data_IF_014442487855
#
_entry.id   IF_014442487855
#
_cell.length_a   1.000
_cell.length_b   1.000
_cell.length_c   1.000
_cell.angle_alpha   90.00
_cell.angle_beta   90.00
_cell.angle_gamma   90.00
#
_symmetry.space_group_name_H-M   'P 1'
#
loop_
_entity.id
_entity.type
_entity.pdbx_description
1 polymer ?
#
# COMPACT_ATOMS: atom_id res chain seq x y z
N UNK A 1 -21.45 29.76 13.38
CA UNK A 1 -21.78 28.12 12.86
C UNK A 1 -22.14 28.05 11.28
N UNK A 2 -20.93 26.86 11.21
CA UNK A 2 -21.17 26.18 9.57
C UNK A 2 -22.28 25.32 9.66
N UNK A 3 -23.03 25.29 8.22
CA UNK A 3 -24.36 24.38 8.19
C UNK A 3 -24.53 23.09 8.64
N UNK A 4 -25.25 22.20 9.38
CA UNK A 4 -25.17 21.03 9.78
C UNK A 4 -26.18 20.39 8.63
N UNK A 5 -26.10 19.15 8.65
CA UNK A 5 -27.03 18.41 7.58
C UNK A 5 -27.09 16.69 7.41
N UNK A 6 -28.01 16.79 8.46
CA UNK A 6 -28.20 15.33 8.76
C UNK A 6 -28.98 14.22 7.54
N UNK A 7 -28.54 13.37 7.37
CA UNK A 7 -29.09 12.02 6.63
C UNK A 7 -29.44 11.06 7.77
N UNK A 8 -30.80 10.61 7.27
CA UNK A 8 -31.50 9.54 8.03
C UNK A 8 -32.18 8.72 7.38
N UNK A 9 -32.19 7.58 6.76
CA UNK A 9 -32.84 6.55 7.44
C UNK A 9 -33.96 6.25 8.20
N UNK A 10 -35.41 6.10 8.10
CA UNK A 10 -36.20 6.10 9.10
C UNK A 10 -36.46 4.69 9.23
N UNK A 11 -36.82 4.42 10.37
CA UNK A 11 -37.28 2.87 10.99
C UNK A 11 -38.51 2.75 11.87
N UNK A 12 -38.96 1.35 12.42
CA UNK A 12 -40.61 1.29 13.05
C UNK A 12 -40.18 2.42 14.06
N UNK A 13 -39.46 2.68 14.49
CA UNK A 13 -39.21 3.14 16.57
C UNK A 13 -39.27 5.03 15.97
N UNK A 14 -38.94 5.33 14.75
CA UNK A 14 -39.04 6.62 14.91
C UNK A 14 -40.19 7.20 14.27
N UNK A 15 -40.66 8.54 14.69
CA UNK A 15 -39.79 9.61 15.30
C UNK A 15 -40.24 9.23 16.71
N UNK A 16 -40.71 8.98 17.68
CA UNK A 16 -40.92 8.59 18.85
C UNK A 16 -41.86 6.89 19.20
N UNK A 17 -41.02 6.27 19.51
CA UNK A 17 -41.50 5.39 20.48
C UNK A 17 -42.66 4.94 20.89
N UNK A 18 -43.58 4.23 20.38
CA UNK A 18 -45.11 3.82 21.21
C UNK A 18 -44.41 2.67 22.42
N UNK A 19 -43.32 2.53 22.48
CA UNK A 19 -43.21 1.46 24.12
C UNK A 19 -42.63 2.03 25.44
N UNK A 20 -41.81 3.24 24.56
CA UNK A 20 -41.24 3.85 25.80
C UNK A 20 -41.29 5.37 25.76
N UNK A 21 -41.98 5.98 25.08
CA UNK A 21 -42.09 7.48 24.84
C UNK A 21 -41.26 7.87 24.59
N UNK A 22 -40.12 7.63 24.26
CA UNK A 22 -39.10 8.58 24.32
C UNK A 22 -38.65 8.71 22.45
N UNK A 23 -37.90 10.05 21.81
CA UNK A 23 -37.40 10.11 20.65
C UNK A 23 -36.49 8.61 20.06
N UNK A 24 -37.03 8.45 18.78
CA UNK A 24 -36.45 7.85 18.04
C UNK A 24 -35.32 8.25 17.44
N UNK A 25 -33.99 7.77 16.81
CA UNK A 25 -33.12 8.10 16.62
C UNK A 25 -32.98 9.45 15.59
N UNK A 26 -34.05 9.77 15.01
CA UNK A 26 -34.33 10.74 14.11
C UNK A 26 -34.17 11.85 14.85
N UNK A 27 -35.16 11.89 15.57
CA UNK A 27 -35.75 13.04 16.42
C UNK A 27 -34.66 13.50 17.37
N UNK A 28 -34.31 12.06 18.15
CA UNK A 28 -32.53 12.37 19.22
C UNK A 28 -32.00 13.48 18.24
N UNK A 29 -31.20 13.29 17.62
CA UNK A 29 -30.51 13.53 16.65
C UNK A 29 -30.52 15.00 16.57
N UNK A 30 -31.65 15.08 16.00
CA UNK A 30 -32.08 16.66 15.27
C UNK A 30 -32.38 17.48 16.66
N UNK A 31 -32.76 17.12 18.14
CA UNK A 31 -32.63 17.30 19.23
C UNK A 31 -31.51 18.02 19.53
N UNK A 32 -30.11 17.28 19.36
CA UNK A 32 -29.18 17.48 19.87
C UNK A 32 -28.06 18.37 19.27
N UNK A 33 -28.12 17.84 17.57
CA UNK A 33 -26.90 18.67 16.93
C UNK A 33 -27.82 19.62 16.11
N UNK A 34 -29.38 19.50 16.33
CA UNK A 34 -29.83 20.92 15.61
C UNK A 34 -29.14 20.86 14.04
N UNK A 35 -29.62 20.43 13.39
CA UNK A 35 -29.30 20.49 11.64
C UNK A 35 -29.80 21.31 11.13
N UNK A 36 -29.57 22.16 10.40
CA UNK A 36 -30.25 22.60 9.30
C UNK A 36 -31.31 22.63 8.33
N UNK A 37 -30.78 21.28 7.91
CA UNK A 37 -30.81 20.24 6.55
C UNK A 37 -31.05 18.85 7.27
N UNK A 38 -32.19 18.09 6.59
CA UNK A 38 -32.43 16.80 7.61
C UNK A 38 -33.01 16.15 5.99
N UNK A 39 -32.45 15.28 5.71
CA UNK A 39 -32.79 13.92 4.75
C UNK A 39 -33.31 13.05 4.75
N UNK A 40 -34.30 12.95 5.04
CA UNK A 40 -35.40 11.32 5.21
C UNK A 40 -35.30 10.51 4.32
N UNK A 41 -34.69 9.51 4.28
CA UNK A 41 -34.64 7.98 3.71
C UNK A 41 -35.68 7.02 3.96
N UNK A 42 -36.72 6.74 2.72
CA UNK A 42 -38.14 6.30 3.55
C UNK A 42 -37.91 5.11 2.30
N UNK A 43 -38.16 3.78 3.20
CA UNK A 43 -38.39 2.82 2.37
C UNK A 43 -40.04 2.94 2.44
N UNK A 44 -40.76 1.94 1.51
CA UNK A 44 -42.50 1.82 1.19
C UNK A 44 -42.95 1.58 2.21
N UNK A 45 -43.12 1.17 3.72
CA UNK A 45 -43.34 0.74 4.74
C UNK A 45 -43.21 2.22 5.05
N UNK A 46 -42.17 2.74 5.63
CA UNK A 46 -42.06 4.02 6.21
C UNK A 46 -42.15 5.23 5.53
N UNK A 47 -43.07 5.19 4.05
CA UNK A 47 -43.68 6.43 3.44
C UNK A 47 -44.89 6.03 3.83
N UNK A 48 -45.70 5.04 3.94
CA UNK A 48 -46.87 4.08 3.96
C UNK A 48 -47.31 5.42 5.34
N UNK A 49 -46.32 5.09 6.35
CA UNK A 49 -46.76 5.23 7.98
C UNK A 49 -46.85 7.55 7.83
N UNK A 50 -45.80 7.85 6.91
CA UNK A 50 -45.42 9.27 6.50
C UNK A 50 -46.73 9.99 5.62
N UNK A 51 -47.42 8.96 5.10
CA UNK A 51 -48.62 9.56 4.21
C UNK A 51 -49.80 9.46 5.31
N UNK A 52 -49.87 8.50 6.00
CA UNK A 52 -50.82 8.15 6.66
C UNK A 52 -51.11 9.98 7.85
N UNK A 53 -49.98 10.17 8.40
CA UNK A 53 -50.45 10.47 9.81
C UNK A 53 -48.97 11.99 9.85
N UNK A 54 -48.57 12.08 8.88
CA UNK A 54 -47.67 12.79 8.43
C UNK A 54 -46.04 13.01 9.92
N UNK A 55 -46.49 12.25 10.46
CA UNK A 55 -45.07 11.49 11.52
C UNK A 55 -43.82 12.53 11.87
N UNK A 56 -43.01 11.86 10.67
CA UNK A 56 -41.61 12.48 10.68
C UNK A 56 -41.19 13.75 10.52
N UNK A 57 -42.19 14.49 9.80
CA UNK A 57 -42.24 15.76 9.41
C UNK A 57 -43.28 16.49 10.82
N UNK A 58 -43.82 16.04 11.21
CA UNK A 58 -45.11 17.01 12.22
C UNK A 58 -43.94 16.78 13.47
N UNK A 59 -43.07 15.97 13.76
CA UNK A 59 -42.22 15.85 14.96
C UNK A 59 -41.26 16.66 14.80
N UNK A 60 -40.39 16.68 13.33
CA UNK A 60 -39.02 17.52 13.71
C UNK A 60 -39.59 19.18 13.17
N UNK A 61 -41.12 19.36 12.77
CA UNK A 61 -41.34 20.97 12.88
C UNK A 61 -41.72 21.30 14.50
N UNK A 62 -42.67 20.00 15.11
CA UNK A 62 -42.74 20.80 16.70
C UNK A 62 -41.31 20.65 17.21
N UNK A 63 -40.19 19.79 16.66
CA UNK A 63 -39.35 20.32 17.96
C UNK A 63 -38.39 21.14 17.29
N UNK A 64 -38.38 21.87 16.02
CA UNK A 64 -37.96 22.85 15.18
C UNK A 64 -38.52 24.65 16.02
N UNK A 65 -40.02 24.35 16.21
CA UNK A 65 -40.77 25.12 17.14
C UNK A 65 -40.12 25.35 18.26
N UNK A 66 -40.33 24.48 19.19
CA UNK A 66 -40.01 24.40 20.39
C UNK A 66 -38.65 24.98 20.69
N UNK A 67 -37.50 24.99 20.31
CA UNK A 67 -36.30 25.51 19.61
C UNK A 67 -35.89 26.89 19.07
N UNK A 68 -37.36 27.35 18.32
CA UNK A 68 -37.31 28.46 17.83
C UNK A 68 -36.25 28.47 16.40
N UNK A 69 -36.58 27.90 16.01
CA UNK A 69 -35.65 27.70 14.85
C UNK A 69 -36.68 26.91 13.31
N UNK A 70 -35.60 27.25 12.13
CA UNK A 70 -36.53 26.26 10.79
C UNK A 70 -35.60 25.35 10.64
N UNK A 71 -35.88 24.16 9.83
CA UNK A 71 -35.39 22.90 9.54
C UNK A 71 -36.05 22.55 8.17
N UNK A 72 -35.23 22.40 7.24
CA UNK A 72 -35.38 22.42 5.86
C UNK A 72 -35.56 20.89 5.90
N UNK A 73 -36.71 19.95 5.01
CA UNK A 73 -36.62 18.46 5.21
C UNK A 73 -36.95 18.37 4.09
N UNK A 74 -36.30 17.26 3.50
CA UNK A 74 -35.78 16.61 1.99
C UNK A 74 -36.37 15.57 2.42
N UNK A 75 -36.75 14.74 1.42
CA UNK A 75 -37.30 13.66 1.38
C UNK A 75 -36.93 12.99 0.26
N UNK A 76 -36.45 11.69 0.62
CA UNK A 76 -35.75 10.48 -0.30
C UNK A 76 -36.84 9.10 -0.61
N UNK A 77 -37.62 9.70 -1.45
CA UNK A 77 -38.80 8.10 -1.20
C UNK A 77 -37.94 7.00 -2.12
N UNK A 78 -38.50 5.94 -1.65
CA UNK A 78 -37.68 4.13 -2.23
C UNK A 78 -38.98 3.67 -2.29
N UNK A 79 -40.24 4.18 -2.88
CA UNK A 79 -41.58 2.90 -2.77
C UNK A 79 -41.18 1.35 -3.51
N UNK A 80 -39.91 1.42 -3.96
CA UNK A 80 -39.48 0.39 -4.30
C UNK A 80 -38.84 -0.71 -3.85
N UNK A 81 -38.22 -0.25 -2.01
CA UNK A 81 -37.83 -0.66 -1.16
C UNK A 81 -38.95 -1.69 -0.60
N UNK A 82 -39.06 -3.11 -0.79
CA UNK A 82 -40.44 -3.86 0.39
C UNK A 82 -39.24 -4.99 0.54
N UNK A 83 -38.04 -5.28 0.31
CA UNK A 83 -37.46 -6.47 0.81
C UNK A 83 -36.25 -5.52 1.52
N UNK A 84 -36.05 -5.30 2.72
CA UNK A 84 -34.69 -4.67 3.11
C UNK A 84 -33.64 -5.23 3.45
N UNK A 85 -33.41 -6.21 2.88
CA UNK A 85 -32.03 -6.83 3.38
C UNK A 85 -31.31 -7.37 1.98
N UNK A 86 -31.46 -6.95 1.11
CA UNK A 86 -30.76 -7.13 -0.09
C UNK A 86 -29.53 -5.36 -0.23
N UNK A 87 -28.85 -6.57 0.75
CA UNK A 87 -27.48 -5.19 0.42
C UNK A 87 -26.68 -4.48 -0.39
N UNK A 88 -26.48 -5.24 -1.24
CA UNK A 88 -26.12 -4.82 -2.82
C UNK A 88 -26.98 -3.17 -3.08
N UNK A 89 -28.16 -3.63 -3.11
CA UNK A 89 -29.03 -2.44 -3.86
C UNK A 89 -29.05 -0.89 -2.72
N UNK A 90 -28.73 -1.41 -1.63
CA UNK A 90 -28.69 -0.38 -0.66
C UNK A 90 -27.24 0.35 -0.47
N UNK A 91 -26.12 -0.47 -0.95
CA UNK A 91 -25.08 0.39 -0.82
C UNK A 91 -24.58 1.56 -2.09
N UNK A 92 -25.00 0.63 -3.30
CA UNK A 92 -25.02 1.67 -4.82
C UNK A 92 -26.41 3.22 -4.31
N UNK A 93 -27.13 2.61 -3.49
CA UNK A 93 -28.73 3.69 -3.89
C UNK A 93 -28.06 5.23 -2.40
N UNK A 94 -27.24 4.25 -1.39
CA UNK A 94 -27.26 5.37 -0.40
C UNK A 94 -25.62 5.68 -0.75
N UNK A 95 -24.62 5.28 -1.25
CA UNK A 95 -23.51 6.02 -2.23
C UNK A 95 -24.02 6.80 -2.86
N UNK A 96 -24.82 6.99 -3.86
CA UNK A 96 -25.64 7.72 -5.02
C UNK A 96 -25.80 9.21 -3.83
N UNK A 97 -27.26 8.79 -2.98
CA UNK A 97 -27.54 9.70 -2.56
C UNK A 97 -26.40 10.34 -1.45
N UNK A 98 -25.79 10.23 -0.64
CA UNK A 98 -24.95 10.72 0.22
C UNK A 98 -24.06 11.48 -0.89
N UNK A 99 -23.38 11.22 -2.13
CA UNK A 99 -22.81 11.90 -2.33
C UNK A 99 -23.42 13.01 -3.41
N UNK A 100 -24.39 12.91 -3.46
CA UNK A 100 -25.53 14.35 -4.32
C UNK A 100 -25.29 15.32 -3.05
N UNK A 101 -25.61 14.86 -1.95
CA UNK A 101 -25.96 15.80 -0.64
C UNK A 101 -24.38 16.45 -0.47
N UNK A 102 -23.43 15.75 -0.36
CA UNK A 102 -21.98 16.17 0.03
C UNK A 102 -21.31 16.84 -0.91
N UNK A 103 -21.91 16.85 -2.99
CA UNK A 103 -21.32 17.33 -3.66
C UNK A 103 -22.41 18.94 -3.47
N UNK A 104 -23.33 19.22 -2.42
CA UNK A 104 -24.55 20.10 -2.45
C UNK A 104 -24.20 20.71 -1.44
N UNK A 105 -23.41 20.66 -0.05
CA UNK A 105 -23.24 20.55 0.85
C UNK A 105 -21.85 21.44 1.18
N UNK A 106 -21.17 22.07 0.17
CA UNK A 106 -20.04 23.15 0.22
C UNK A 106 -19.31 22.90 1.97
N UNK A 107 -18.86 23.74 2.55
CA UNK A 107 -18.47 23.78 4.00
C UNK A 107 -19.52 22.97 4.94
N UNK A 108 -20.78 22.18 4.45
CA UNK A 108 -21.71 21.80 5.67
C UNK A 108 -20.84 21.01 6.44
N UNK A 109 -21.00 20.22 7.57
CA UNK A 109 -21.09 19.04 8.41
C UNK A 109 -22.21 18.71 8.01
N UNK A 110 -21.68 16.77 7.79
CA UNK A 110 -22.88 15.70 7.61
C UNK A 110 -22.64 15.12 8.06
N UNK A 111 -23.81 14.87 9.12
CA UNK A 111 -24.31 13.99 10.09
C UNK A 111 -25.13 12.76 9.55
N UNK A 112 -24.43 11.42 9.45
CA UNK A 112 -25.10 10.32 8.99
C UNK A 112 -25.57 9.50 10.34
N UNK A 113 -27.02 9.64 10.59
CA UNK A 113 -27.66 8.17 11.66
C UNK A 113 -27.48 6.84 11.20
N UNK A 114 -26.72 6.38 12.22
CA UNK A 114 -26.24 4.66 11.94
C UNK A 114 -27.35 3.84 12.91
N UNK A 115 -28.70 4.66 13.54
CA UNK A 115 -29.28 4.07 14.29
C UNK A 115 -30.95 3.38 14.57
N UNK A 116 -31.22 4.56 13.10
CA UNK A 116 -32.37 3.81 12.66
C UNK A 116 -32.59 2.85 10.95
N UNK A 117 -33.29 2.54 10.39
CA UNK A 117 -33.60 1.44 9.25
C UNK A 117 -33.46 -0.02 9.74
N UNK A 118 -33.25 -1.03 9.30
CA UNK A 118 -33.01 -2.53 9.53
C UNK A 118 -31.75 -2.68 9.69
N UNK A 119 -31.30 -3.80 10.39
CA UNK A 119 -29.48 -4.08 10.71
C UNK A 119 -28.69 -4.12 9.24
N UNK A 120 -29.11 -4.01 8.17
CA UNK A 120 -28.41 -4.23 6.73
C UNK A 120 -28.48 -2.87 6.36
N UNK A 121 -29.36 -1.51 6.69
CA UNK A 121 -29.05 -0.59 6.31
C UNK A 121 -27.69 0.39 7.35
N UNK A 122 -28.02 0.09 8.29
CA UNK A 122 -26.91 0.33 9.33
C UNK A 122 -25.63 0.16 9.17
N UNK A 123 -25.69 -1.34 9.02
CA UNK A 123 -24.26 -1.89 8.29
C UNK A 123 -23.83 -1.21 7.16
N UNK A 124 -24.54 -0.83 6.40
CA UNK A 124 -24.00 -0.79 4.75
C UNK A 124 -23.57 0.68 4.64
N UNK A 125 -24.34 1.98 5.73
CA UNK A 125 -23.81 3.52 5.88
C UNK A 125 -22.54 2.93 6.71
N UNK A 126 -22.51 2.20 7.46
CA UNK A 126 -21.09 2.32 8.52
C UNK A 126 -20.08 1.60 7.47
N UNK A 127 -20.35 0.83 6.53
CA UNK A 127 -19.27 0.08 5.74
C UNK A 127 -18.70 1.41 4.72
N UNK A 128 -19.93 2.08 3.84
CA UNK A 128 -19.40 3.15 3.05
C UNK A 128 -18.42 4.14 3.48
N UNK A 129 -18.71 4.83 5.03
CA UNK A 129 -18.04 5.42 5.81
C UNK A 129 -16.82 5.24 5.95
N UNK A 130 -16.89 4.20 6.76
CA UNK A 130 -15.38 3.81 7.01
C UNK A 130 -14.60 3.02 5.49
N UNK A 131 -15.17 2.63 4.86
CA UNK A 131 -14.11 2.57 3.39
C UNK A 131 -13.57 3.59 2.80
N UNK A 132 -13.73 4.86 3.42
CA UNK A 132 -13.08 6.39 3.16
C UNK A 132 -14.51 6.96 1.93
N UNK A 133 -15.22 6.26 1.51
CA UNK A 133 -15.57 6.67 0.25
C UNK A 133 -16.29 7.78 0.50
N UNK A 134 -16.69 8.07 1.35
CA UNK A 134 -17.68 9.57 2.07
C UNK A 134 -17.31 10.32 3.39
N UNK A 135 -17.17 11.66 3.65
CA UNK A 135 -16.50 12.10 4.61
C UNK A 135 -17.48 12.64 5.45
N UNK A 136 -18.35 11.67 6.18
CA UNK A 136 -19.70 11.96 7.16
C UNK A 136 -19.39 11.74 8.37
N UNK A 137 -19.63 12.45 9.40
CA UNK A 137 -20.11 11.89 10.83
C UNK A 137 -20.83 10.92 10.92
N UNK A 138 -20.53 9.84 11.41
CA UNK A 138 -21.70 8.42 11.72
C UNK A 138 -22.35 9.32 13.33
N UNK A 139 -23.39 9.07 13.83
CA UNK A 139 -24.03 9.56 14.92
C UNK A 139 -24.79 8.28 15.51
N UNK A 140 -24.51 7.15 16.68
CA UNK A 140 -25.14 6.31 17.10
C UNK A 140 -26.17 7.13 18.22
N UNK A 141 -27.56 6.28 18.27
CA UNK A 141 -28.16 6.67 19.73
C UNK A 141 -28.28 5.59 20.09
N UNK A 142 -28.07 5.71 21.18
CA UNK A 142 -28.66 4.49 22.43
C UNK A 142 -29.98 4.43 22.61
N UNK A 143 -30.37 3.67 22.96
CA UNK A 143 -31.83 2.94 23.26
C UNK A 143 -32.26 3.25 24.86
N UNK A 144 -33.68 4.08 25.04
CA UNK A 144 -33.49 4.34 26.55
C UNK A 144 -33.41 2.94 27.30
N UNK A 145 -34.45 1.92 26.91
CA UNK A 145 -33.99 0.65 27.54
C UNK A 145 -33.29 0.05 26.95
N UNK A 146 -32.17 -0.64 27.57
CA UNK A 146 -31.65 -1.57 27.18
C UNK A 146 -31.42 -3.10 26.65
N UNK A 147 -32.73 -2.92 26.08
CA UNK A 147 -33.48 -3.98 25.58
C UNK A 147 -33.94 -3.98 24.44
N UNK A 148 -34.40 -5.10 23.77
CA UNK A 148 -34.99 -5.56 22.70
C UNK A 148 -36.56 -4.85 22.35
N UNK A 149 -36.66 -3.81 21.43
CA UNK A 149 -38.03 -3.05 21.09
C UNK A 149 -38.93 -3.87 20.86
N UNK A 150 -40.30 -4.36 21.74
CA UNK A 150 -41.18 -5.41 21.04
C UNK A 150 -42.33 -4.52 20.14
N UNK A 151 -42.50 -5.05 19.21
CA UNK A 151 -43.10 -4.48 18.66
C UNK A 151 -44.69 -4.23 18.96
N UNK A 152 -45.32 -3.07 19.27
CA UNK A 152 -47.12 -3.12 19.91
C UNK A 152 -47.78 -2.93 18.81
N UNK A 153 -48.65 -3.36 18.63
CA UNK A 153 -50.02 -3.44 17.59
C UNK A 153 -51.18 -2.27 18.05
N UNK A 154 -50.47 -1.18 19.06
CA UNK A 154 -51.34 0.06 19.18
C UNK A 154 -51.57 0.84 17.77
N UNK A 155 -52.32 1.65 17.49
CA UNK A 155 -52.75 2.59 17.01
C UNK A 155 -51.89 4.11 17.30
N UNK A 156 -50.96 4.23 16.10
CA UNK A 156 -50.31 5.02 16.25
C UNK A 156 -50.67 6.37 16.09
N UNK A 157 -50.73 7.37 17.29
CA UNK A 157 -51.20 8.40 17.33
C UNK A 157 -50.05 9.68 17.69
N UNK A 158 -49.88 10.05 16.84
CA UNK A 158 -48.43 11.44 16.75
C UNK A 158 -48.56 12.71 17.24
N UNK A 159 -49.90 12.79 17.67
CA UNK A 159 -49.97 14.59 18.67
C UNK A 159 -49.89 13.74 19.83
N UNK A 160 -50.87 12.99 20.52
CA UNK A 160 -50.54 12.14 21.85
C UNK A 160 -49.18 11.92 21.96
N UNK A 161 -48.15 11.39 21.23
CA UNK A 161 -47.07 10.63 21.30
C UNK A 161 -46.31 11.56 21.42
N UNK A 162 -46.41 13.15 20.49
CA UNK A 162 -45.58 14.12 21.12
C UNK A 162 -45.95 14.81 22.64
N UNK A 163 -47.06 15.13 23.00
CA UNK A 163 -47.30 15.38 24.09
C UNK A 163 -47.03 15.05 24.98
N UNK A 164 -46.66 13.50 25.39
CA UNK A 164 -46.08 12.70 25.82
C UNK A 164 -44.53 11.84 26.11
N UNK A 165 -44.00 12.84 25.12
CA UNK A 165 -42.54 12.26 25.02
C UNK A 165 -41.71 12.73 25.90
N UNK A 166 -40.76 11.93 26.58
CA UNK A 166 -40.49 12.17 28.24
C UNK A 166 -39.27 13.26 27.67
N UNK A 167 -38.55 12.94 26.36
CA UNK A 167 -37.46 13.46 25.70
C UNK A 167 -37.93 14.90 25.39
N UNK A 168 -38.66 15.75 25.77
CA UNK A 168 -39.57 16.93 25.67
C UNK A 168 -39.39 17.55 26.96
N UNK A 169 -38.73 16.95 28.13
CA UNK A 169 -38.32 17.63 29.44
C UNK A 169 -37.28 17.84 29.49
N UNK A 170 -36.78 19.02 30.41
CA UNK A 170 -35.40 19.94 30.15
C UNK A 170 -34.17 18.71 30.83
N UNK A 171 -35.08 17.61 30.92
CA UNK A 171 -33.85 16.75 31.83
C UNK A 171 -33.75 15.74 31.22
N UNK A 172 -33.74 15.58 30.00
CA UNK A 172 -33.47 14.68 28.88
C UNK A 172 -31.95 14.51 28.68
N UNK A 173 -31.65 13.18 28.68
CA UNK A 173 -30.07 12.68 28.26
C UNK A 173 -29.82 13.15 27.37
N UNK A 174 -29.00 13.45 26.72
CA UNK A 174 -27.97 12.96 25.45
C UNK A 174 -27.58 11.49 25.24
N UNK A 175 -28.36 11.27 24.32
CA UNK A 175 -28.15 9.69 23.96
C UNK A 175 -27.02 9.42 22.81
N UNK A 176 -26.53 10.43 22.23
CA UNK A 176 -26.39 10.33 20.71
C UNK A 176 -24.52 10.26 21.22
N UNK A 177 -23.71 9.25 20.07
CA UNK A 177 -22.42 9.14 20.50
C UNK A 177 -21.77 9.10 18.98
N UNK A 178 -20.63 9.75 18.25
CA UNK A 178 -20.20 9.70 17.79
C UNK A 178 -19.52 8.32 17.83
N UNK A 179 -19.58 7.68 16.35
CA UNK A 179 -19.15 6.13 16.20
C UNK A 179 -18.16 6.49 15.05
N UNK A 180 -16.66 6.21 15.13
CA UNK A 180 -15.72 6.06 14.15
C UNK A 180 -15.32 4.23 14.35
N UNK A 181 -15.37 3.41 13.31
CA UNK A 181 -14.96 2.32 13.32
C UNK A 181 -13.65 2.05 12.75
N UNK A 182 -12.49 2.79 13.68
CA UNK A 182 -10.70 2.71 13.80
C UNK A 182 -10.25 1.11 12.37
N UNK A 183 -11.53 0.29 13.51
CA UNK A 183 -10.78 -1.49 12.80
C UNK A 183 -10.99 -1.68 11.35
N UNK A 184 -11.89 -1.64 10.73
CA UNK A 184 -11.94 -1.57 9.92
C UNK A 184 -11.25 -0.19 8.64
N UNK A 185 -10.93 0.79 8.95
CA UNK A 185 -10.27 1.21 8.18
C UNK A 185 -9.00 1.06 8.29
N UNK A 186 -8.44 0.35 9.61
CA UNK A 186 -6.85 -0.22 9.76
C UNK A 186 -6.80 -1.44 9.41
N UNK A 187 -8.13 -1.98 9.22
CA UNK A 187 -7.66 -3.69 8.16
C UNK A 187 -7.64 -3.09 6.79
N UNK A 188 -7.72 -2.45 6.22
CA UNK A 188 -8.07 -2.05 4.51
C UNK A 188 -6.47 -1.34 4.16
N UNK A 189 -5.82 -0.56 5.49
CA UNK A 189 -4.52 0.37 5.19
C UNK A 189 -3.49 -0.87 5.65
N UNK A 190 -3.86 -1.68 6.16
CA UNK A 190 -2.42 -2.74 6.53
C UNK A 190 -2.95 -4.11 5.48
N UNK A 191 -3.98 -4.26 4.81
CA UNK A 191 -4.16 -4.66 3.23
C UNK A 191 -3.16 -4.20 2.39
N UNK A 192 -3.30 -2.95 2.70
CA UNK A 192 -2.63 -1.88 1.52
C UNK A 192 -1.22 -2.03 1.75
N UNK A 193 -0.72 -2.01 2.80
CA UNK A 193 1.04 -1.86 3.51
C UNK A 193 1.73 -3.52 3.36
N UNK A 194 0.54 -4.42 3.40
CA UNK A 194 0.85 -5.97 3.13
C UNK A 194 1.30 -5.90 1.08
N UNK A 195 0.17 -5.55 0.69
CA UNK A 195 0.65 -6.04 -0.93
C UNK A 195 1.70 -4.61 -1.42
N UNK A 196 1.99 -3.17 -0.96
CA UNK A 196 3.17 -2.98 -1.26
C UNK A 196 4.50 -3.51 -0.61
N UNK A 197 4.39 -4.03 0.54
CA UNK A 197 5.61 -5.10 0.82
C UNK A 197 5.70 -6.28 -0.13
N UNK A 198 4.75 -7.28 -0.54
CA UNK A 198 5.06 -7.87 -1.97
C UNK A 198 5.61 -7.40 -3.03
N UNK A 199 4.94 -5.81 -3.42
CA UNK A 199 5.44 -5.27 -4.48
C UNK A 199 6.97 -4.53 -4.12
N UNK A 200 7.76 -4.69 -2.97
CA UNK A 200 8.99 -4.03 -2.73
C UNK A 200 9.18 -2.56 -2.82
N UNK A 201 7.92 -1.64 -2.14
CA UNK A 201 7.88 -0.70 -2.27
C UNK A 201 7.54 -0.36 -0.89
N UNK A 202 9.09 -0.64 0.03
CA UNK A 202 8.88 -0.18 1.54
C UNK A 202 8.38 1.33 1.79
N UNK A 203 9.30 2.00 0.86
CA UNK A 203 8.98 3.49 1.30
C UNK A 203 7.38 3.97 0.89
N UNK A 204 6.58 3.27 0.49
CA UNK A 204 5.14 3.86 -0.08
C UNK A 204 4.63 2.94 1.38
N UNK A 205 5.27 1.62 1.53
CA UNK A 205 4.66 0.59 2.47
C UNK A 205 4.55 1.47 4.35
N UNK A 206 5.70 2.01 4.66
CA UNK A 206 6.17 3.14 5.44
C UNK A 206 5.29 4.24 5.63
N UNK A 207 4.98 4.91 4.38
CA UNK A 207 4.33 6.21 4.73
C UNK A 207 3.31 5.75 5.12
N UNK A 208 2.61 4.87 4.40
CA UNK A 208 0.68 4.19 4.45
C UNK A 208 1.13 3.89 6.01
N UNK A 209 1.89 3.31 7.02
CA UNK A 209 1.60 2.98 7.92
C UNK A 209 2.31 4.37 9.26
N UNK A 210 2.48 5.13 8.64
CA UNK A 210 3.10 6.28 9.55
C UNK A 210 1.98 7.16 9.80
N UNK A 211 0.38 7.04 8.62
CA UNK A 211 -0.56 7.19 8.82
C UNK A 211 -1.69 6.35 9.70
N UNK A 212 -1.01 5.88 10.56
CA UNK A 212 -1.81 4.82 11.53
C UNK A 212 -1.26 5.30 12.87
N UNK A 213 -2.28 4.90 13.76
CA UNK A 213 -1.81 5.26 15.54
C UNK A 213 -0.86 4.37 15.57
N UNK A 214 0.06 4.62 16.47
CA UNK A 214 2.01 3.76 16.83
C UNK A 214 1.13 2.25 17.41
N UNK A 215 0.35 2.18 18.01
CA UNK A 215 -0.58 0.79 18.48
C UNK A 215 -0.87 -0.03 17.72
N UNK A 216 -1.29 0.32 16.40
CA UNK A 216 -1.28 -0.10 15.45
C UNK A 216 -0.36 -0.96 14.56
N UNK A 217 0.65 -0.01 14.81
CA UNK A 217 2.11 0.11 13.92
C UNK A 217 3.41 -0.44 14.54
N UNK A 218 3.37 -0.58 16.15
CA UNK A 218 4.08 -0.92 16.70
C UNK A 218 5.24 -2.49 16.06
N UNK A 219 4.52 -3.19 16.05
CA UNK A 219 5.24 -4.78 15.52
C UNK A 219 6.23 -4.38 13.88
N UNK A 220 6.03 -3.65 13.37
CA UNK A 220 6.33 -3.30 11.80
C UNK A 220 6.94 -2.39 11.66
N UNK A 221 6.71 -1.14 12.12
CA UNK A 221 7.26 0.24 11.50
C UNK A 221 8.73 0.20 11.64
N UNK A 222 9.28 -0.31 12.35
CA UNK A 222 10.60 -0.24 12.65
C UNK A 222 11.66 -1.65 10.98
N UNK A 223 10.34 -2.84 10.95
CA UNK A 223 10.87 -3.13 10.15
C UNK A 223 10.85 -2.64 8.69
N UNK A 224 9.90 -2.27 8.53
CA UNK A 224 9.99 -1.23 7.16
C UNK A 224 11.02 -0.06 6.66
N UNK A 225 11.50 0.18 7.93
CA UNK A 225 12.82 1.12 8.12
C UNK A 225 13.46 0.43 7.41
N UNK A 226 13.92 -0.61 8.27
CA UNK A 226 15.18 -1.32 7.74
C UNK A 226 15.13 -2.08 6.57
N UNK A 227 13.65 -2.72 5.86
CA UNK A 227 13.68 -2.58 4.70
C UNK A 227 13.98 -1.91 3.52
N UNK A 228 13.33 -0.54 3.85
CA UNK A 228 13.66 0.54 3.17
C UNK A 228 15.72 1.02 2.90
N UNK A 229 15.99 0.88 4.19
CA UNK A 229 17.35 1.36 3.98
C UNK A 229 18.33 0.25 3.57
N UNK A 230 17.87 -1.09 3.80
CA UNK A 230 18.66 -2.15 3.02
C UNK A 230 18.50 -2.03 1.54
N UNK A 231 17.09 -1.77 0.93
CA UNK A 231 17.31 -1.99 -0.20
C UNK A 231 17.48 -0.79 -1.09
N UNK A 232 17.90 0.43 -0.20
CA UNK A 232 18.70 1.98 -0.16
C UNK A 232 20.60 1.70 -0.66
N UNK A 233 20.79 -0.10 -0.16
CA UNK A 233 22.34 -0.47 0.73
C UNK A 233 22.69 0.74 0.99
N UNK A 234 22.03 0.98 1.86
CA UNK A 234 22.30 1.63 3.03
C UNK A 234 22.52 1.11 4.22
N UNK A 235 24.09 0.23 4.86
CA UNK A 235 24.27 -0.93 5.50
C UNK A 235 24.28 -0.34 6.77
N UNK A 236 24.34 1.10 7.43
CA UNK A 236 25.01 0.93 8.57
C UNK A 236 23.84 0.61 9.89
N UNK A 237 24.05 -0.07 10.69
CA UNK A 237 23.78 -0.82 11.91
C UNK A 237 22.68 -1.94 11.25
N UNK A 238 23.02 -2.33 10.13
CA UNK A 238 21.61 -3.15 9.45
C UNK A 238 21.98 -4.46 10.64
N UNK A 239 23.37 -5.08 10.81
CA UNK A 239 23.50 -6.27 11.58
C UNK A 239 23.31 -5.96 13.03
N UNK A 240 23.04 -5.07 13.75
CA UNK A 240 22.65 -4.94 15.35
C UNK A 240 20.77 -4.63 14.96
N UNK A 241 20.38 -4.09 14.21
CA UNK A 241 18.60 -4.07 13.70
C UNK A 241 18.20 -5.81 13.49
N UNK A 242 19.02 -6.15 12.67
CA UNK A 242 18.40 -7.90 12.03
C UNK A 242 18.69 -8.53 13.16
N UNK A 243 19.65 -8.27 14.02
CA UNK A 243 19.44 -8.98 15.40
C UNK A 243 18.59 -9.28 16.01
N UNK A 244 18.32 -7.42 16.49
CA UNK A 244 17.19 -6.81 17.62
C UNK A 244 15.97 -7.52 16.99
N UNK A 245 15.40 -7.54 15.92
CA UNK A 245 14.42 -8.11 15.43
C UNK A 245 14.13 -9.27 14.88
N UNK A 246 15.30 -10.03 14.82
CA UNK A 246 15.28 -11.48 14.49
C UNK A 246 14.72 -11.61 13.28
N UNK A 247 15.26 -10.32 12.32
CA UNK A 247 14.60 -10.62 10.89
C UNK A 247 15.20 -11.61 10.14
N UNK A 248 13.97 -12.35 9.46
CA UNK A 248 14.63 -13.19 8.50
C UNK A 248 14.97 -12.20 6.68
N UNK A 249 15.75 -13.13 5.98
CA UNK A 249 15.79 -12.58 4.93
C UNK A 249 17.50 -12.24 4.52
N UNK A 250 18.42 -12.41 5.66
CA UNK A 250 19.83 -12.47 5.33
C UNK A 250 20.77 -13.23 6.09
N UNK A 251 20.80 -13.89 4.61
CA UNK A 251 21.77 -14.99 4.42
C UNK A 251 23.44 -15.22 4.76
N UNK A 252 23.96 -13.82 3.96
CA UNK A 252 25.35 -13.63 3.76
C UNK A 252 25.78 -12.53 4.72
N UNK A 253 26.70 -12.93 6.02
CA UNK A 253 26.81 -12.85 7.01
C UNK A 253 28.58 -11.83 6.57
N UNK A 254 29.79 -12.22 5.64
CA UNK A 254 30.47 -11.38 5.24
C UNK A 254 30.59 -10.32 4.59
N UNK A 255 31.26 -9.36 4.75
CA UNK A 255 31.38 -7.99 4.23
C UNK A 255 30.96 -8.01 2.79
N UNK A 256 32.28 -8.29 2.68
CA UNK A 256 32.41 -8.23 0.87
C UNK A 256 31.60 -9.19 -0.07
N UNK A 257 31.29 -10.71 0.67
CA UNK A 257 30.32 -11.14 -0.24
C UNK A 257 28.86 -10.99 -0.20
N UNK A 258 28.75 -9.85 0.95
CA UNK A 258 27.03 -9.23 1.30
C UNK A 258 27.06 -8.59 0.71
N UNK A 259 28.08 -7.33 0.31
CA UNK A 259 28.07 -6.13 -0.83
C UNK A 259 27.69 -6.57 -1.87
N UNK A 260 28.28 -7.61 -2.97
CA UNK A 260 28.20 -7.56 -4.14
C UNK A 260 26.45 -8.85 -4.01
N UNK A 261 26.21 -9.63 -3.02
CA UNK A 261 25.29 -9.73 -3.00
C UNK A 261 24.20 -9.41 -2.89
N UNK A 262 23.83 -7.96 -1.93
CA UNK A 262 22.86 -7.35 -1.54
C UNK A 262 22.97 -6.36 -2.46
N UNK A 263 23.65 -5.88 -3.89
CA UNK A 263 23.72 -5.39 -4.55
C UNK A 263 23.19 -5.98 -5.87
N UNK A 264 23.17 -7.34 -5.53
CA UNK A 264 22.97 -8.14 -6.96
C UNK A 264 21.84 -8.62 -6.35
N UNK A 265 21.10 -8.42 -5.08
CA UNK A 265 19.55 -8.50 -4.70
C UNK A 265 18.47 -6.97 -5.44
N UNK A 266 19.11 -6.18 -4.83
CA UNK A 266 18.78 -5.14 -4.85
C UNK A 266 18.47 -5.30 -6.87
N UNK A 267 19.26 -5.31 -7.38
CA UNK A 267 19.08 -5.02 -9.39
C UNK A 267 17.93 -6.19 -9.31
N UNK A 268 17.56 -7.24 -8.77
CA UNK A 268 16.59 -8.36 -9.00
C UNK A 268 15.64 -7.69 -9.13
N UNK A 269 14.96 -6.39 -7.57
CA UNK A 269 14.29 -5.99 -7.30
C UNK A 269 13.44 -4.43 -8.45
N UNK A 270 15.04 -4.19 -8.75
CA UNK A 270 14.77 -2.76 -9.81
C UNK A 270 13.97 -3.86 -10.91
N UNK A 271 14.22 -5.12 -11.23
CA UNK A 271 13.47 -5.51 -12.37
C UNK A 271 12.29 -5.85 -12.17
N UNK A 272 12.26 -7.09 -11.16
CA UNK A 272 10.67 -7.08 -10.91
C UNK A 272 9.76 -6.14 -10.46
N UNK A 273 10.03 -4.49 -10.26
CA UNK A 273 9.23 -3.13 -10.30
C UNK A 273 9.31 -2.98 -12.04
N UNK A 274 10.15 -3.43 -12.56
CA UNK A 274 9.53 -3.21 -14.15
C UNK A 274 10.68 -2.06 -14.24
N UNK A 275 11.49 -1.54 -13.65
CA UNK A 275 12.63 -0.59 -13.80
C UNK A 275 14.28 -0.48 -14.31
N UNK A 276 13.49 -1.69 -15.93
CA UNK A 276 14.49 -1.84 -16.40
C UNK A 276 15.56 -0.58 -17.08
N UNK A 277 14.91 0.53 -17.02
CA UNK A 277 16.49 1.49 -17.45
C UNK A 277 17.17 1.47 -16.23
N UNK A 278 16.89 1.45 -14.50
CA UNK A 278 17.45 1.25 -13.69
C UNK A 278 18.15 -0.04 -13.73
N UNK A 279 17.94 -1.44 -14.00
CA UNK A 279 18.28 -2.51 -13.93
C UNK A 279 19.73 -2.31 -14.77
N UNK A 280 19.67 -1.91 -16.23
CA UNK A 280 20.40 -2.06 -16.82
C UNK A 280 21.66 -1.68 -16.87
N UNK A 281 21.44 0.04 -16.31
CA UNK A 281 22.59 1.00 -15.95
C UNK A 281 23.05 0.22 -14.91
N UNK A 282 22.46 -0.69 -13.63
CA UNK A 282 23.59 -1.06 -12.69
C UNK A 282 23.59 -2.26 -12.69
N UNK A 283 23.91 -2.77 -14.27
CA UNK A 283 24.70 -3.89 -14.52
C UNK A 283 25.92 -3.91 -14.62
N UNK A 284 26.29 -2.50 -15.01
CA UNK A 284 28.11 -2.53 -15.64
C UNK A 284 29.11 -2.40 -14.52
N UNK A 285 28.71 -1.79 -12.91
CA UNK A 285 29.13 -2.08 -12.01
C UNK A 285 29.40 -2.75 -11.50
N UNK A 286 28.66 -3.80 -10.96
CA UNK A 286 28.76 -5.39 -10.51
C UNK A 286 29.27 -6.50 -11.51
N UNK A 287 28.99 -6.04 -13.14
CA UNK A 287 29.93 -7.43 -13.96
C UNK A 287 31.16 -7.35 -13.87
N UNK A 288 32.17 -6.03 -13.91
CA UNK A 288 33.69 -5.86 -13.71
C UNK A 288 34.23 -6.44 -12.39
N UNK A 289 33.32 -6.40 -11.52
CA UNK A 289 33.91 -6.83 -9.98
C UNK A 289 33.77 -8.50 -10.00
N UNK A 290 32.55 -8.84 -10.85
CA UNK A 290 32.16 -10.85 -10.93
C UNK A 290 33.70 -11.11 -11.53
N UNK A 291 33.81 -10.38 -13.01
CA UNK A 291 34.42 -10.97 -13.91
C UNK A 291 36.43 -11.09 -13.06
N UNK A 292 35.99 -10.12 -12.32
CA UNK A 292 37.76 -10.22 -11.66
C UNK A 292 37.86 -11.49 -10.40
N UNK A 293 36.33 -11.98 -10.44
CA UNK A 293 36.22 -12.84 -8.74
C UNK A 293 36.15 -14.02 -9.59
N UNK A 294 36.20 -14.03 -11.09
CA UNK A 294 35.66 -15.44 -11.87
C UNK A 294 36.99 -15.74 -12.47
N UNK A 295 37.58 -14.83 -12.92
CA UNK A 295 38.92 -14.86 -13.17
C UNK A 295 39.98 -15.34 -12.27
N UNK A 296 40.38 -14.93 -10.68
CA UNK A 296 40.01 -15.39 -9.78
C UNK A 296 40.20 -16.60 -9.39
N UNK A 297 39.31 -17.25 -9.27
CA UNK A 297 38.57 -18.55 -9.06
C UNK A 297 38.62 -19.99 -10.13
N UNK A 298 38.92 -19.67 -11.20
CA UNK A 298 38.52 -20.38 -12.38
C UNK A 298 40.17 -20.58 -13.07
N UNK A 299 40.32 -19.25 -13.27
CA UNK A 299 42.28 -19.43 -13.80
C UNK A 299 43.18 -19.45 -13.10
N UNK A 300 42.74 -18.73 -11.42
CA UNK A 300 43.73 -18.43 -10.64
C UNK A 300 44.54 -17.25 -10.54
N UNK A 301 44.10 -16.41 -11.43
CA UNK A 301 44.64 -15.15 -12.44
C UNK A 301 44.13 -13.83 -11.07
N UNK A 302 44.97 -13.34 -10.15
CA UNK A 302 44.94 -12.08 -9.82
C UNK A 302 45.54 -10.83 -10.57
N UNK A 303 44.39 -10.23 -11.02
CA UNK A 303 44.08 -9.03 -11.86
C UNK A 303 45.12 -7.97 -10.88
N UNK A 304 45.11 -7.48 -9.63
CA UNK A 304 45.67 -6.71 -8.37
C UNK A 304 46.95 -6.67 -8.39
N UNK A 305 47.64 -7.89 -9.40
CA UNK A 305 49.02 -8.05 -9.59
C UNK A 305 49.62 -7.49 -10.36
N UNK A 306 49.00 -6.84 -11.20
CA UNK A 306 49.30 -6.24 -12.65
C UNK A 306 49.12 -4.90 -12.95
N UNK A 307 48.71 -4.50 -11.79
CA UNK A 307 48.16 -3.01 -12.38
C UNK A 307 48.43 -2.31 -11.14
N UNK A 308 48.93 -0.59 -11.43
CA UNK A 308 49.30 0.13 -10.30
C UNK A 308 47.62 1.27 -10.04
N UNK A 309 47.13 1.62 -8.96
CA UNK A 309 45.94 2.53 -9.19
C UNK A 309 46.54 4.25 -9.18
N UNK A 310 46.01 4.66 -10.36
CA UNK A 310 46.19 6.13 -10.16
C UNK A 310 44.63 7.08 -10.59
N UNK A 311 44.60 7.67 -9.58
CA UNK A 311 43.00 8.55 -9.42
C UNK A 311 42.43 7.69 -8.74
N UNK A 312 42.38 6.58 -8.01
CA UNK A 312 41.15 5.06 -7.81
C UNK A 312 41.05 4.69 -8.87
N UNK A 313 41.50 5.23 -10.08
CA UNK A 313 41.38 3.86 -11.32
C UNK A 313 42.45 3.32 -11.45
N UNK A 314 42.26 1.67 -11.33
CA UNK A 314 43.33 0.48 -11.53
C UNK A 314 43.96 0.93 -13.21
N UNK A 315 44.75 0.87 -13.84
CA UNK A 315 45.63 0.96 -15.10
C UNK A 315 46.94 -0.20 -14.56
N UNK A 316 46.85 -0.45 -15.74
CA UNK A 316 47.85 -1.85 -16.30
C UNK A 316 49.15 -1.21 -16.07
N UNK A 317 50.07 -1.88 -15.39
CA UNK A 317 51.43 -1.49 -15.48
C UNK A 317 52.35 -2.13 -16.48
N UNK A 318 52.80 -1.68 -17.26
CA UNK A 318 53.98 -2.07 -18.03
C UNK A 318 55.05 -3.11 -17.48
N UNK A 319 55.31 -2.61 -16.49
CA UNK A 319 56.50 -3.46 -15.40
C UNK A 319 56.27 -4.64 -15.22
N UNK A 320 54.94 -4.19 -14.26
CA UNK A 320 53.92 -5.34 -13.62
C UNK A 320 53.60 -6.72 -14.57
N UNK A 321 53.48 -5.98 -16.24
CA UNK A 321 53.02 -7.11 -16.94
C UNK A 321 53.98 -7.55 -17.58
N UNK A 322 55.29 -7.08 -17.67
CA UNK A 322 56.41 -7.17 -18.58
C UNK A 322 56.52 -8.99 -18.48
N UNK A 323 56.54 -9.53 -19.59
CA UNK A 323 57.13 -11.20 -20.04
C UNK A 323 55.92 -12.13 -19.10
N UNK A 324 55.27 -11.84 -18.59
CA UNK A 324 53.63 -12.69 -18.34
C UNK A 324 53.12 -12.91 -18.96
N UNK A 325 52.68 -13.83 -19.40
CA UNK A 325 51.26 -14.73 -19.94
C UNK A 325 50.21 -13.93 -20.21
N UNK A 326 49.92 -12.94 -18.95
CA UNK A 326 48.76 -11.96 -19.11
C UNK A 326 48.83 -10.75 -20.46
N UNK A 327 50.23 -10.37 -20.24
CA UNK A 327 50.86 -9.58 -21.26
C UNK A 327 50.68 -9.85 -22.82
N UNK A 328 51.02 -11.81 -23.04
CA UNK A 328 51.02 -11.81 -24.06
C UNK A 328 49.50 -11.94 -24.84
N UNK A 329 48.58 -12.29 -23.72
CA UNK A 329 47.24 -12.59 -24.13
C UNK A 329 46.91 -10.93 -24.82
N UNK A 330 46.76 -10.08 -23.96
CA UNK A 330 46.36 -8.57 -24.14
C UNK A 330 47.36 -8.21 -25.17
N UNK A 331 48.36 -8.81 -25.71
CA UNK A 331 48.73 -7.96 -26.95
C UNK A 331 48.75 -8.45 -27.82
N UNK A 332 47.94 -9.83 -27.86
CA UNK A 332 47.54 -10.73 -29.21
C UNK A 332 46.45 -10.22 -29.23
N UNK A 333 45.48 -10.02 -28.05
CA UNK A 333 44.20 -9.77 -28.62
C UNK A 333 43.60 -8.40 -29.03
N UNK A 334 44.67 -7.40 -28.90
CA UNK A 334 44.06 -6.12 -28.91
C UNK A 334 45.43 -5.47 -30.26
N UNK A 335 44.92 -4.60 -31.12
CA UNK A 335 45.79 -3.78 -32.03
C UNK A 335 46.72 -3.08 -31.34
N UNK A 336 46.49 -2.23 -30.64
CA UNK A 336 47.09 -1.60 -29.67
C UNK A 336 47.00 -1.66 -28.47
N UNK A 337 47.55 -2.33 -27.61
CA UNK A 337 47.59 -2.41 -26.24
C UNK A 337 47.91 -1.10 -25.46
N UNK A 338 46.85 -0.18 -25.08
CA UNK A 338 47.23 1.46 -24.60
C UNK A 338 47.38 1.35 -23.01
N UNK A 339 47.99 0.27 -22.25
CA UNK A 339 48.31 0.50 -21.00
C UNK A 339 46.94 1.31 -19.84
N UNK A 340 45.80 1.31 -20.46
CA UNK A 340 44.98 2.19 -19.03
C UNK A 340 44.09 1.49 -18.59
N UNK A 341 43.33 2.30 -18.22
CA UNK A 341 42.49 1.36 -17.47
C UNK A 341 41.39 0.04 -17.44
N UNK A 342 41.51 -0.93 -16.49
CA UNK A 342 41.36 -2.02 -16.35
C UNK A 342 39.91 -1.92 -16.66
N UNK A 343 39.49 -2.91 -18.21
CA UNK A 343 38.07 -2.69 -18.43
C UNK A 343 37.39 -3.94 -18.16
N UNK A 344 36.09 -4.39 -18.40
CA UNK A 344 35.63 -5.55 -18.63
C UNK A 344 36.11 -6.38 -19.98
N UNK A 345 36.25 -5.81 -20.78
CA UNK A 345 36.53 -6.42 -22.14
C UNK A 345 37.97 -6.97 -21.61
N UNK A 346 39.05 -6.11 -21.25
CA UNK A 346 40.59 -7.05 -20.92
C UNK A 346 40.21 -7.95 -20.17
N UNK A 347 39.72 -8.32 -19.18
CA UNK A 347 38.91 -9.66 -18.10
C UNK A 347 38.55 -10.27 -19.06
N UNK A 348 37.37 -10.11 -20.05
CA UNK A 348 36.95 -11.41 -21.30
C UNK A 348 37.66 -11.78 -21.66
N UNK A 349 38.90 -10.97 -22.50
CA UNK A 349 39.78 -11.67 -23.20
C UNK A 349 40.87 -12.64 -22.36
N UNK A 350 41.08 -12.31 -21.26
CA UNK A 350 42.01 -13.24 -20.32
C UNK A 350 41.03 -14.46 -20.05
N UNK A 351 40.01 -14.34 -19.80
CA UNK A 351 38.91 -15.59 -18.90
C UNK A 351 38.74 -16.58 -21.08
N UNK A 352 38.44 -16.05 -21.80
CA UNK A 352 38.94 -16.71 -23.10
C UNK A 352 39.84 -17.18 -23.41
N UNK A 353 40.97 -16.71 -22.80
CA UNK A 353 42.15 -17.65 -23.09
C UNK A 353 42.74 -18.48 -22.50
N UNK A 354 42.11 -18.46 -21.09
CA UNK A 354 42.44 -18.75 -20.01
C UNK A 354 41.79 -19.71 -19.17
N UNK A 355 40.52 -19.41 -18.92
CA UNK A 355 39.36 -20.63 -18.52
C UNK A 355 38.89 -21.98 -19.20
N UNK A 356 39.43 -23.17 -18.50
CA UNK A 356 38.95 -24.14 -19.56
C UNK A 356 37.41 -24.34 -19.69
N UNK A 357 36.54 -23.55 -18.33
CA UNK A 357 35.32 -24.18 -18.75
C UNK A 357 34.37 -23.24 -19.78
N UNK A 358 33.83 -24.22 -20.97
CA UNK A 358 33.33 -23.30 -21.94
C UNK A 358 32.01 -22.76 -21.53
N UNK A 359 31.49 -22.90 -20.13
CA UNK A 359 29.72 -23.09 -19.71
C UNK A 359 30.11 -21.55 -19.19
N UNK A 360 31.32 -21.56 -18.63
CA UNK A 360 31.77 -19.89 -17.72
C UNK A 360 32.40 -18.70 -19.16
N UNK A 361 32.79 -19.40 -19.81
CA UNK A 361 32.87 -18.25 -21.31
C UNK A 361 31.83 -17.92 -21.57
N UNK A 362 31.01 -18.58 -22.03
CA UNK A 362 30.08 -18.36 -22.40
C UNK A 362 28.72 -17.48 -21.41
N UNK A 363 28.95 -17.60 -20.24
CA UNK A 363 28.03 -16.52 -19.50
C UNK A 363 29.03 -15.29 -18.95
N UNK A 364 30.00 -15.52 -19.19
CA UNK A 364 30.91 -13.86 -19.21
C UNK A 364 30.34 -13.46 -20.56
N UNK A 365 30.85 -13.62 -21.12
CA UNK A 365 30.60 -13.21 -23.23
C UNK A 365 28.88 -12.79 -23.18
N UNK A 366 28.16 -13.80 -22.82
CA UNK A 366 26.63 -13.57 -22.60
C UNK A 366 26.35 -12.21 -22.15
N UNK A 367 26.76 -12.16 -21.14
CA UNK A 367 26.77 -10.19 -19.83
C UNK A 367 27.77 -9.98 -20.18
N UNK A 368 28.51 -9.69 -20.84
CA UNK A 368 29.55 -8.59 -21.42
C UNK A 368 28.80 -8.29 -22.57
N UNK A 369 28.32 -8.76 -23.38
CA UNK A 369 27.77 -8.41 -24.70
C UNK A 369 26.13 -7.40 -24.27
N UNK A 370 25.26 -8.14 -23.44
CA UNK A 370 24.32 -7.43 -23.02
C UNK A 370 24.62 -6.35 -22.54
N UNK A 371 25.70 -6.40 -21.44
CA UNK A 371 26.28 -4.96 -20.90
C UNK A 371 26.37 -3.71 -21.95
N UNK A 372 27.28 -4.25 -23.21
CA UNK A 372 27.77 -3.39 -24.36
C UNK A 372 26.01 -2.21 -24.63
N UNK A 373 25.23 -3.72 -25.18
CA UNK A 373 24.46 -3.16 -25.84
C UNK A 373 23.37 -2.09 -24.93
N UNK A 374 23.16 -2.60 -23.93
CA UNK A 374 21.92 -1.98 -22.90
C UNK A 374 22.59 -0.58 -22.34
N UNK A 375 24.32 -0.67 -22.45
CA UNK A 375 24.97 0.88 -22.00
C UNK A 375 24.66 1.50 -23.09
N UNK A 376 24.77 1.22 -24.13
CA UNK A 376 24.37 2.08 -25.23
C UNK A 376 23.20 2.94 -25.37
N UNK A 377 22.80 2.21 -25.27
CA UNK A 377 21.07 2.73 -24.87
C UNK A 377 20.42 3.54 -23.64
N UNK A 378 20.82 3.11 -22.55
CA UNK A 378 20.64 3.56 -21.06
C UNK A 378 21.29 4.67 -20.43
N UNK A 379 22.67 5.08 -20.98
CA UNK A 379 23.36 5.91 -20.54
C UNK A 379 24.01 6.71 -21.58
N UNK A 380 23.59 6.72 -22.86
CA UNK A 380 24.06 7.49 -23.92
C UNK A 380 22.71 8.31 -24.75
N UNK A 381 21.90 7.84 -24.46
CA UNK A 381 20.40 8.24 -25.15
C UNK A 381 19.51 7.97 -23.82
N UNK A 382 18.04 9.21 -24.42
CA UNK A 382 16.98 9.48 -24.02
C UNK A 382 16.29 8.43 -24.47
N UNK A 383 16.26 7.34 -23.65
CA UNK A 383 14.94 6.00 -24.55
C UNK A 383 14.61 5.67 -23.62
N UNK A 384 13.27 5.69 -23.97
CA UNK A 384 12.31 4.75 -23.17
C UNK A 384 13.14 3.13 -23.45
N UNK A 385 13.21 2.27 -21.59
CA UNK A 385 13.74 0.95 -21.94
C UNK A 385 12.72 0.39 -21.26
N UNK A 386 12.38 -0.89 -22.21
CA UNK A 386 10.62 -1.84 -21.73
C UNK A 386 11.77 -3.00 -21.50
N UNK A 387 10.77 -4.57 -21.37
CA UNK A 387 11.15 -5.62 -21.49
C UNK A 387 11.33 -6.18 -22.98
N UNK A 388 10.93 -5.63 -24.14
CA UNK A 388 10.41 -6.07 -25.48
C UNK A 388 11.94 -5.31 -25.92
N UNK A 389 12.31 -4.05 -25.42
CA UNK A 389 13.49 -3.50 -26.15
C UNK A 389 14.55 -4.45 -25.38
N UNK A 390 14.66 -4.57 -24.17
CA UNK A 390 15.76 -5.61 -23.68
C UNK A 390 15.94 -6.85 -24.46
N UNK A 391 15.02 -7.50 -24.84
CA UNK A 391 14.97 -8.77 -25.77
C UNK A 391 15.03 -8.37 -27.24
N UNK A 392 15.11 -7.14 -27.62
CA UNK A 392 15.21 -7.65 -29.33
C UNK A 392 16.35 -6.53 -29.75
N UNK A 393 17.33 -6.14 -28.41
CA UNK A 393 18.41 -5.37 -28.36
C UNK A 393 19.49 -6.54 -28.14
N UNK A 394 19.03 -7.80 -26.89
CA UNK A 394 20.27 -8.42 -26.43
C UNK A 394 19.97 -9.72 -27.22
N UNK A 395 18.43 -10.03 -27.43
CA UNK A 395 18.26 -11.31 -27.45
C UNK A 395 17.82 -11.92 -25.87
N UNK A 396 17.81 -11.27 -25.07
CA UNK A 396 17.56 -12.06 -23.74
C UNK A 396 16.60 -11.17 -22.79
N UNK A 397 15.10 -11.72 -22.32
CA UNK A 397 14.44 -11.01 -21.78
C UNK A 397 15.39 -10.41 -19.80
N UNK A 398 15.24 -9.70 -19.51
CA UNK A 398 15.69 -9.27 -18.31
C UNK A 398 15.62 -10.15 -17.29
N UNK A 399 14.89 -11.31 -16.87
CA UNK A 399 14.66 -12.57 -15.91
C UNK A 399 16.16 -13.73 -16.89
N UNK A 400 16.06 -13.22 -18.02
CA UNK A 400 17.06 -13.93 -18.47
C UNK A 400 18.72 -14.04 -18.09
N UNK A 401 18.99 -12.47 -18.60
CA UNK A 401 20.03 -11.38 -18.07
C UNK A 401 20.12 -11.91 -16.17
N UNK A 402 19.23 -11.57 -15.30
CA UNK A 402 19.24 -11.75 -14.09
C UNK A 402 19.53 -12.78 -13.68
N UNK A 403 19.15 -14.13 -14.50
CA UNK A 403 19.66 -15.78 -14.38
C UNK A 403 21.14 -16.02 -14.70
N UNK A 404 21.48 -15.00 -15.89
CA UNK A 404 22.77 -15.21 -16.11
C UNK A 404 24.05 -14.73 -14.93
N UNK A 405 23.41 -13.80 -14.41
CA UNK A 405 23.82 -13.11 -12.93
C UNK A 405 23.61 -13.58 -12.05
N UNK A 406 22.40 -14.67 -11.60
CA UNK A 406 22.93 -15.74 -10.90
C UNK A 406 23.58 -16.64 -10.92
N UNK A 407 24.02 -17.11 -12.27
CA UNK A 407 25.29 -18.46 -12.59
C UNK A 407 26.47 -17.99 -12.37
N UNK A 408 26.60 -16.94 -12.52
CA UNK A 408 27.98 -16.21 -12.69
C UNK A 408 28.09 -15.97 -11.36
N UNK A 409 27.79 -16.17 -10.31
CA UNK A 409 27.49 -16.25 -8.69
C UNK A 409 28.28 -17.49 -8.43
N UNK A 410 28.04 -18.69 -8.67
CA UNK A 410 28.49 -19.99 -9.09
C UNK A 410 29.97 -20.10 -8.98
N UNK A 411 30.62 -19.30 -9.96
CA UNK A 411 31.77 -19.19 -10.12
C UNK A 411 32.67 -18.34 -9.81
N UNK A 412 31.95 -17.47 -9.02
CA UNK A 412 32.62 -16.77 -7.60
C UNK A 412 32.98 -17.00 -6.14
N UNK A 413 34.10 -16.80 -5.67
CA UNK A 413 34.72 -17.10 -4.18
C UNK A 413 33.46 -16.67 -3.41
N UNK A 414 32.86 -16.04 -3.43
CA UNK A 414 31.62 -15.51 -2.60
C UNK A 414 30.58 -16.57 -2.00
N UNK A 415 30.40 -18.32 -2.59
CA UNK A 415 29.52 -19.37 -2.23
C UNK A 415 28.31 -19.06 -1.67
N UNK A 416 27.53 -18.27 -2.78
CA UNK A 416 26.22 -17.76 -2.42
C UNK A 416 25.63 -19.33 -3.19
N UNK A 417 24.36 -19.20 -2.03
CA UNK A 417 23.66 -20.79 -1.91
C UNK A 417 22.17 -20.54 -3.15
N UNK A 418 21.57 -21.38 -4.14
CA UNK A 418 20.45 -20.94 -4.39
C UNK A 418 19.23 -20.50 -3.68
N UNK A 419 18.89 -20.54 -2.20
CA UNK A 419 17.82 -20.74 -1.86
C UNK A 419 18.42 -18.99 -1.16
N UNK A 420 19.38 -18.38 -1.12
CA UNK A 420 19.65 -17.20 -0.64
C UNK A 420 19.24 -16.08 -1.56
N UNK A 421 18.72 -16.39 -2.92
CA UNK A 421 17.99 -15.50 -4.41
C UNK A 421 16.90 -14.90 -3.85
N UNK A 422 16.17 -15.64 -2.70
CA UNK A 422 14.36 -15.40 -1.98
C UNK A 422 14.85 -14.11 -0.76
N UNK A 423 15.66 -13.92 -0.25
CA UNK A 423 15.87 -13.64 0.38
C UNK A 423 15.19 -11.83 0.41
N UNK A 424 14.85 -11.35 -0.44
CA UNK A 424 13.74 -10.74 -0.27
C UNK A 424 12.13 -10.81 0.41
N UNK A 425 12.26 -11.35 -0.78
CA UNK A 425 10.73 -12.63 -0.17
C UNK A 425 10.59 -12.70 1.03
N UNK A 426 11.59 -13.59 1.35
CA UNK A 426 11.59 -13.93 2.83
C UNK A 426 11.46 -12.75 3.89
N UNK A 427 12.26 -11.56 3.54
CA UNK A 427 12.14 -10.91 4.47
C UNK A 427 10.74 -9.97 4.74
N UNK A 428 9.98 -10.34 3.16
CA UNK A 428 8.89 -9.94 3.01
C UNK A 428 7.49 -10.58 4.22
N UNK A 429 7.65 -12.03 3.91
CA UNK A 429 6.79 -12.97 4.19
C UNK A 429 6.77 -12.39 6.05
N UNK A 430 8.18 -12.38 6.25
CA UNK A 430 8.56 -12.07 8.03
C UNK A 430 7.88 -10.42 8.46
N UNK A 431 8.23 -9.88 7.59
CA UNK A 431 7.20 -8.42 7.93
C UNK A 431 5.81 -8.51 7.82
N UNK A 432 5.17 -9.12 6.69
CA UNK A 432 3.77 -9.32 6.71
C UNK A 432 3.64 -10.33 7.82
N UNK A 433 4.14 -11.25 7.97
CA UNK A 433 3.80 -11.62 9.40
C UNK A 433 3.82 -11.15 10.83
N UNK A 434 4.15 -9.78 10.40
CA UNK A 434 4.37 -8.60 11.71
C UNK A 434 2.94 -8.10 11.56
N UNK A 435 2.62 -7.73 10.18
CA UNK A 435 1.49 -6.90 10.11
C UNK A 435 0.14 -7.34 10.54
#
# INVERSE_FOLDING_TARGET
>A
MGKTILFSAVGGTDPISLNNLHDGSLLHICRWYKPDEVYLYMSKEMLEFQNQDDRYRYCINKLAESQNREIIIHEIERPELVNVQDFNYFYDDFKGCLSEIIRNAGDAEILVNISSGTPAIKSGLLVLITLGELYCKTVQVITPTKSLNEHSHKEYDVEMLWELNEDNLPDSENRCKIVYCPSLSNIKQTEIIKQLVREYDYKAALSAAELLPEEATKSYLALLKIACARLQLDNRDLNAQVNQYQMSGFPVKGDDARKYFEYALALDIKRRRGEYGDFVRALSPILADLFEMVLYKECGINIRKYVEVKNRVPRWSPSLLCGTEVESILISSFSSFDYKAVSSIHILKIIENKCHNEKVINIVESLRQVEQEVRNIAAHEVVSVTEKMIKDTTGYSSQQVMNLVKEVFKYTNLNIRSEYWDAYDDMNDFIISKI
#
